data_IF_534903054765
#
_entry.id   IF_534903054765
#
_cell.length_a   1.000
_cell.length_b   1.000
_cell.length_c   1.000
_cell.angle_alpha   90.00
_cell.angle_beta   90.00
_cell.angle_gamma   90.00
#
_symmetry.space_group_name_H-M   'P 1'
#
loop_
_entity.id
_entity.type
_entity.pdbx_description
1 polymer ?
#
# COMPACT_ATOMS: atom_id res chain seq x y z
N UNK A 1 -0.79 8.80 8.71
CA UNK A 1 -1.67 7.73 8.75
C UNK A 1 -2.99 7.56 9.05
N UNK A 2 -3.43 8.62 10.04
CA UNK A 2 -4.85 8.50 10.80
C UNK A 2 -5.93 8.20 9.73
N UNK A 3 -5.45 8.36 8.39
CA UNK A 3 -7.07 8.62 7.91
C UNK A 3 -7.15 6.80 7.06
N UNK A 4 -6.22 5.72 8.13
CA UNK A 4 -6.97 4.77 7.25
C UNK A 4 -7.57 4.40 8.60
N UNK A 5 -9.04 3.79 8.27
CA UNK A 5 -10.14 3.24 9.75
C UNK A 5 -9.60 2.13 10.25
N UNK A 6 -9.74 2.01 11.20
CA UNK A 6 -9.80 0.55 12.18
C UNK A 6 -10.83 -0.16 11.58
N UNK A 7 -10.18 -2.12 11.66
CA UNK A 7 -10.67 -2.75 10.47
C UNK A 7 -10.66 -2.95 8.99
N UNK A 8 -10.08 -1.90 8.34
CA UNK A 8 -9.78 -1.84 6.96
C UNK A 8 -9.37 -2.59 6.30
N UNK A 9 -9.26 -2.97 5.40
CA UNK A 9 -8.20 -3.69 4.39
C UNK A 9 -6.88 -2.91 3.52
N UNK A 10 -5.87 -3.10 4.29
CA UNK A 10 -5.05 -2.36 3.82
C UNK A 10 -3.85 -3.26 3.03
N UNK A 11 -2.99 -3.23 1.79
CA UNK A 11 -2.08 -3.28 1.11
C UNK A 11 -1.00 -2.49 1.60
N UNK A 12 0.08 -2.69 1.46
CA UNK A 12 1.44 -1.69 2.43
C UNK A 12 2.65 -2.65 1.80
N UNK A 13 3.07 -1.59 2.13
CA UNK A 13 4.96 -1.94 1.64
C UNK A 13 4.97 -2.56 3.01
N UNK A 14 6.46 -3.66 2.47
CA UNK A 14 6.63 -4.47 3.55
C UNK A 14 7.24 -3.75 5.01
N UNK A 15 8.10 -3.07 4.82
CA UNK A 15 8.40 -2.34 6.22
C UNK A 15 7.24 -0.96 7.21
N UNK A 16 5.92 -1.09 6.51
CA UNK A 16 4.82 -0.35 7.05
C UNK A 16 3.51 -1.41 6.98
N UNK A 17 3.77 -2.30 6.92
CA UNK A 17 2.51 -3.59 7.03
C UNK A 17 2.88 -4.15 8.85
N UNK A 18 3.81 -4.13 9.50
CA UNK A 18 4.13 -4.69 10.81
C UNK A 18 3.20 -3.62 11.90
N UNK A 19 3.22 -1.63 10.98
CA UNK A 19 2.43 -1.10 12.34
C UNK A 19 0.95 -0.56 12.11
N UNK A 20 0.25 -1.54 10.95
CA UNK A 20 -0.95 -1.81 10.96
C UNK A 20 -1.81 -2.96 11.86
N UNK A 21 -0.65 -3.90 11.58
CA UNK A 21 -1.43 -5.64 12.22
C UNK A 21 -2.31 -5.07 13.32
N UNK A 22 -1.91 -4.41 14.07
CA UNK A 22 -2.81 -4.51 15.68
C UNK A 22 -4.20 -3.91 15.28
N UNK A 23 -4.47 -3.37 14.22
CA UNK A 23 -5.75 -2.26 14.13
C UNK A 23 -6.38 -2.83 12.72
N UNK A 24 -5.63 -3.52 11.43
CA UNK A 24 -6.49 -3.41 10.26
C UNK A 24 -6.09 -5.08 9.56
N UNK A 25 -6.45 -5.23 8.70
CA UNK A 25 -6.48 -6.39 8.01
C UNK A 25 -5.30 -6.31 6.92
N UNK A 26 -4.27 -6.25 7.12
CA UNK A 26 -3.22 -6.06 6.03
C UNK A 26 -2.26 -6.79 5.51
N UNK A 27 -2.10 -6.62 4.28
CA UNK A 27 -1.17 -7.35 3.26
C UNK A 27 -0.05 -6.65 2.68
N UNK A 28 0.99 -7.33 2.39
CA UNK A 28 2.43 -6.98 2.08
C UNK A 28 1.85 -6.79 0.33
N UNK A 29 2.03 -5.32 -0.09
CA UNK A 29 1.64 -4.98 -1.81
C UNK A 29 2.41 -5.41 -2.54
N UNK A 30 2.37 -6.64 -3.43
CA UNK A 30 2.66 -6.91 -4.55
C UNK A 30 3.37 -8.39 -4.10
N UNK A 31 2.68 -8.62 -3.04
CA UNK A 31 3.18 -10.18 -2.53
C UNK A 31 2.19 -10.90 -3.17
N UNK A 32 2.99 -12.25 -3.42
CA UNK A 32 2.24 -13.33 -3.94
C UNK A 32 1.15 -13.32 -2.77
N UNK A 33 -0.30 -13.79 -2.81
CA UNK A 33 -1.63 -14.01 -2.31
C UNK A 33 -1.57 -12.48 -1.56
N UNK A 34 -1.28 -11.38 -1.63
CA UNK A 34 -1.66 -9.53 -1.32
C UNK A 34 -3.38 -10.35 -2.07
N UNK A 35 -3.91 -9.48 -0.64
CA UNK A 35 -5.43 -9.18 -1.09
C UNK A 35 -6.04 -8.82 -2.20
N UNK A 36 -6.78 -9.50 -3.07
CA UNK A 36 -7.66 -8.78 -4.06
C UNK A 36 -8.39 -7.30 -3.91
N UNK A 37 -7.99 -6.11 -4.21
CA UNK A 37 -8.53 -5.13 -4.06
C UNK A 37 -9.33 -4.54 -2.43
N UNK A 38 -8.06 -4.19 -2.12
CA UNK A 38 -7.96 -3.83 -1.10
C UNK A 38 -8.26 -1.96 -0.81
N UNK A 39 -9.02 -1.75 0.21
CA UNK A 39 -9.72 -0.60 0.44
C UNK A 39 -8.74 0.67 0.43
N UNK A 40 -7.63 0.58 1.49
CA UNK A 40 -6.15 1.38 0.79
C UNK A 40 -5.09 0.74 0.09
N UNK A 41 -4.34 1.18 -0.01
CA UNK A 41 -2.65 0.78 -0.50
C UNK A 41 -1.86 1.90 0.19
N UNK A 42 -0.64 1.59 0.75
CA UNK A 42 0.30 2.41 1.51
C UNK A 42 1.65 2.08 0.94
N UNK A 43 2.19 2.98 0.20
CA UNK A 43 3.35 2.70 -0.30
C UNK A 43 5.00 3.83 0.11
N UNK A 44 5.37 2.84 0.69
CA UNK A 44 6.67 3.87 0.96
C UNK A 44 7.90 3.95 -0.75
N UNK A 45 7.44 5.08 -1.35
CA UNK A 45 8.21 5.80 -2.18
C UNK A 45 9.08 6.67 -1.93
N UNK A 46 9.76 6.68 -0.71
CA UNK A 46 11.53 7.16 -0.19
C UNK A 46 12.37 6.28 -0.17
N UNK A 47 12.00 4.91 0.24
CA UNK A 47 12.78 3.67 0.20
C UNK A 47 11.83 2.25 -0.39
N UNK A 48 12.30 2.51 -1.82
CA UNK A 48 11.12 1.18 -2.73
C UNK A 48 11.75 0.10 -2.00
N UNK A 49 12.06 -0.80 -0.67
CA UNK A 49 12.66 -2.16 -0.35
C UNK A 49 12.21 -2.98 -1.70
N UNK A 50 13.00 -3.75 -1.71
CA UNK A 50 13.04 -4.63 -3.18
C UNK A 50 12.53 -5.92 -2.92
N UNK A 51 11.45 -6.16 -1.56
CA UNK A 51 10.73 -7.09 -1.41
C UNK A 51 9.56 -6.83 -0.88
N UNK A 52 8.68 -7.56 -1.61
CA UNK A 52 8.42 -8.91 -2.50
C UNK A 52 8.35 -8.27 -4.10
N UNK A 53 8.84 -7.28 -4.21
CA UNK A 53 8.28 -6.46 -5.54
C UNK A 53 9.87 -5.88 -5.47
N UNK A 54 10.92 -5.71 -6.99
CA UNK A 54 11.44 -4.14 -7.43
C UNK A 54 10.58 -2.90 -7.54
N UNK A 55 11.41 -1.72 -7.28
CA UNK A 55 11.28 -0.18 -7.12
C UNK A 55 10.55 -0.26 -8.74
N UNK A 56 11.10 -0.91 -9.63
CA UNK A 56 10.39 -0.66 -10.94
C UNK A 56 9.09 -1.24 -10.56
N UNK A 57 8.68 -2.57 -10.18
CA UNK A 57 7.38 -3.18 -10.25
C UNK A 57 6.49 -2.64 -8.83
N UNK A 58 6.98 -1.88 -8.55
CA UNK A 58 6.14 -1.03 -7.38
C UNK A 58 5.94 -0.23 -8.20
N UNK A 59 6.35 0.81 -9.11
CA UNK A 59 6.08 1.98 -10.02
C UNK A 59 4.83 1.17 -10.90
N UNK A 60 5.24 0.43 -11.78
CA UNK A 60 3.68 -0.45 -12.60
C UNK A 60 2.58 -0.57 -11.55
N UNK A 61 2.95 -1.26 -10.76
CA UNK A 61 1.48 -1.69 -9.60
C UNK A 61 0.53 -0.62 -9.17
N UNK A 62 1.26 0.64 -9.00
CA UNK A 62 0.97 2.03 -8.61
C UNK A 62 -0.25 2.54 -9.50
N UNK A 63 0.79 2.51 -11.36
CA UNK A 63 0.13 2.91 -11.76
C UNK A 63 -1.30 2.22 -12.13
N UNK A 64 -1.27 0.35 -12.75
CA UNK A 64 -2.03 -0.47 -12.67
C UNK A 64 -3.07 0.23 -11.60
N UNK A 65 -2.98 0.13 -10.13
CA UNK A 65 -4.14 0.68 -8.78
C UNK A 65 -4.74 1.67 -9.41
N UNK A 66 -4.07 3.07 -9.73
CA UNK A 66 -4.94 4.01 -10.12
C UNK A 66 -5.92 4.06 -11.59
N UNK A 67 -5.36 2.88 -12.66
CA UNK A 67 -6.17 2.73 -13.78
C UNK A 67 -7.22 2.31 -13.11
N UNK A 68 -7.20 1.30 -11.36
CA UNK A 68 -7.67 0.47 -11.65
C UNK A 68 -8.85 1.43 -10.01
N UNK A 69 -8.93 2.46 -10.39
CA UNK A 69 -9.76 3.56 -9.74
C UNK A 69 -9.41 4.09 -8.51
N UNK A 70 -8.10 3.85 -7.57
CA UNK A 70 -7.50 3.85 -6.38
C UNK A 70 -6.95 5.53 -6.77
N UNK A 71 -7.60 6.55 -5.81
CA UNK A 71 -6.78 7.81 -5.82
C UNK A 71 -6.42 8.19 -5.05
N UNK A 72 -5.18 8.94 -5.06
CA UNK A 72 -4.24 9.55 -4.10
C UNK A 72 -4.53 10.53 -3.32
N UNK A 73 -5.00 10.05 -1.98
CA UNK A 73 -5.61 11.07 -0.45
C UNK A 73 -4.67 11.18 0.20
N UNK A 74 -2.96 11.28 0.27
CA UNK A 74 -2.48 11.47 0.54
C UNK A 74 -0.88 11.58 0.31
N UNK A 75 0.25 12.26 0.56
CA UNK A 75 1.55 11.69 0.10
C UNK A 75 2.28 12.64 1.06
N UNK A 76 2.84 12.40 1.96
CA UNK A 76 3.06 12.80 2.82
C UNK A 76 4.35 11.79 4.01
N UNK A 77 5.91 12.39 4.00
CA UNK A 77 6.94 11.45 4.48
C UNK A 77 7.54 10.39 3.81
N UNK A 78 7.68 10.60 2.51
CA UNK A 78 7.97 9.77 1.49
C UNK A 78 6.83 8.61 1.39
N UNK A 79 5.74 8.31 1.81
CA UNK A 79 4.23 7.80 1.91
C UNK A 79 3.51 8.05 0.80
N UNK A 80 2.90 7.19 0.04
CA UNK A 80 1.60 7.65 -0.88
C UNK A 80 0.54 6.26 -0.18
N UNK A 81 -0.59 7.35 0.38
CA UNK A 81 -1.75 6.79 0.70
C UNK A 81 -2.61 6.78 -0.69
N UNK A 82 -3.27 5.75 -1.26
CA UNK A 82 -3.89 5.12 -2.21
C UNK A 82 -5.13 4.65 -1.22
N UNK A 83 -6.82 5.28 -2.08
CA UNK A 83 -7.93 5.01 -1.19
C UNK A 83 -8.73 4.52 -2.56
N UNK A 84 -9.16 3.58 -2.49
CA UNK A 84 -10.76 2.97 -3.65
C UNK A 84 -11.45 3.62 -3.79
#
# INVERSE_FOLDING_TARGET
>A
MDRIPDSATVAASNRFAPQLTSRTSVTVFGAEGSRPNPQWIVIDVAQPYGWPITGTQQGTLIAESRAHGNRTVANEDGYVLLKR
#
